data_IF_177357862801
#
_entry.id   IF_177357862801
#
_cell.length_a   1.000
_cell.length_b   1.000
_cell.length_c   1.000
_cell.angle_alpha   90.00
_cell.angle_beta   90.00
_cell.angle_gamma   90.00
#
_symmetry.space_group_name_H-M   'P 1'
#
loop_
_entity.id
_entity.type
_entity.pdbx_description
1 polymer ?
#
# COMPACT_ATOMS: atom_id res chain seq x y z
N UNK A 1 0.01 11.21 -27.02
CA UNK A 1 -0.89 11.66 -26.91
C UNK A 1 -2.19 12.33 -28.05
N UNK A 2 -1.19 12.94 -28.80
CA UNK A 2 -2.40 13.80 -30.23
C UNK A 2 -1.96 13.37 -31.57
N UNK A 3 -1.69 11.52 -32.14
CA UNK A 3 -1.45 11.41 -32.61
C UNK A 3 -2.87 11.21 -33.33
N UNK A 4 -2.86 11.67 -35.09
CA UNK A 4 -4.65 11.88 -35.27
C UNK A 4 -5.09 10.47 -35.54
N UNK A 5 -4.22 9.10 -35.50
CA UNK A 5 -4.78 8.08 -35.37
C UNK A 5 -4.77 7.18 -34.36
N UNK A 6 -5.18 7.91 -33.61
CA UNK A 6 -5.34 7.37 -31.62
C UNK A 6 -6.39 7.96 -31.55
N UNK A 7 -7.52 6.73 -31.40
CA UNK A 7 -9.06 6.95 -31.30
C UNK A 7 -9.60 7.19 -29.69
N UNK A 8 -8.33 6.26 -28.80
CA UNK A 8 -8.37 6.30 -27.76
C UNK A 8 -7.43 6.10 -26.71
N UNK A 9 -7.33 6.33 -25.59
CA UNK A 9 -5.96 7.03 -24.49
C UNK A 9 -6.80 5.73 -23.57
N UNK A 10 -5.96 4.32 -23.33
CA UNK A 10 -6.30 3.58 -22.04
C UNK A 10 -4.95 4.15 -21.07
N UNK A 11 -4.54 4.69 -20.11
CA UNK A 11 -3.87 5.51 -18.89
C UNK A 11 -4.05 5.06 -17.65
N UNK A 12 -3.12 3.95 -17.41
CA UNK A 12 -2.92 2.90 -16.41
C UNK A 12 -1.43 3.80 -15.77
N UNK A 13 -1.54 4.51 -14.71
CA UNK A 13 0.07 5.14 -14.19
C UNK A 13 -0.26 6.44 -13.49
N UNK A 14 0.53 6.90 -12.78
CA UNK A 14 0.73 8.29 -12.01
C UNK A 14 -0.65 9.12 -12.49
N UNK A 15 -1.00 9.97 -11.19
CA UNK A 15 -2.24 11.00 -11.18
C UNK A 15 -2.03 12.26 -12.73
N UNK A 16 -0.47 12.02 -12.76
CA UNK A 16 0.32 12.85 -13.93
C UNK A 16 0.00 12.78 -15.11
N UNK A 17 -0.07 11.86 -15.76
CA UNK A 17 -0.04 10.88 -16.62
C UNK A 17 -0.97 10.60 -16.53
N UNK A 18 -1.99 10.37 -16.15
CA UNK A 18 -3.88 10.12 -16.05
C UNK A 18 -3.99 11.67 -16.93
N UNK A 19 -4.24 12.62 -15.98
CA UNK A 19 -4.19 14.11 -16.24
C UNK A 19 -4.20 14.56 -17.46
N UNK A 20 -2.43 14.09 -17.92
CA UNK A 20 -2.12 14.07 -19.07
C UNK A 20 -3.04 13.59 -20.49
N UNK A 21 -3.49 12.49 -20.20
CA UNK A 21 -4.19 11.88 -21.49
C UNK A 21 -5.63 12.30 -21.20
N UNK A 22 -5.99 12.42 -20.27
CA UNK A 22 -7.66 13.24 -19.94
C UNK A 22 -7.28 15.02 -20.67
N UNK A 23 -6.19 15.70 -20.32
CA UNK A 23 -6.22 16.91 -21.17
C UNK A 23 -5.40 16.45 -22.73
N UNK A 24 -5.72 15.36 -23.70
CA UNK A 24 -5.16 15.27 -24.72
C UNK A 24 -5.57 15.77 -25.65
N UNK A 25 -7.36 15.99 -25.47
CA UNK A 25 -8.41 16.04 -26.67
C UNK A 25 -8.94 14.89 -26.81
N UNK A 26 -7.92 13.83 -26.67
CA UNK A 26 -8.78 12.37 -27.19
C UNK A 26 -9.66 11.83 -26.14
N UNK A 27 -10.43 10.46 -25.85
CA UNK A 27 -11.31 10.05 -25.61
C UNK A 27 -10.02 9.48 -24.98
N UNK A 28 -10.56 9.41 -23.15
CA UNK A 28 -9.76 8.37 -22.39
C UNK A 28 -10.14 8.09 -21.52
N UNK A 29 -9.43 6.59 -20.81
CA UNK A 29 -9.80 5.62 -19.59
C UNK A 29 -9.06 5.56 -18.66
N UNK A 30 -9.02 6.88 -18.11
CA UNK A 30 -7.82 6.62 -16.85
C UNK A 30 -8.17 5.88 -15.36
N UNK A 31 -6.89 5.72 -14.10
CA UNK A 31 -6.99 4.94 -13.29
C UNK A 31 -6.90 6.10 -12.09
N UNK A 32 -7.06 5.70 -11.00
CA UNK A 32 -6.93 6.46 -10.02
C UNK A 32 -5.41 5.99 -9.01
N UNK A 33 -4.60 6.55 -7.88
CA UNK A 33 -3.93 6.07 -7.17
C UNK A 33 -4.80 5.39 -6.07
N UNK A 34 -4.73 4.39 -5.56
CA UNK A 34 -5.20 3.24 -4.34
C UNK A 34 -4.94 4.12 -2.95
N UNK A 35 -5.09 4.06 -2.13
CA UNK A 35 -4.84 4.06 -0.83
C UNK A 35 -5.71 2.93 -0.23
N UNK A 36 -6.07 1.62 -0.10
CA UNK A 36 -6.54 1.05 0.09
C UNK A 36 -7.19 0.70 1.63
N UNK A 37 -8.11 1.23 2.66
CA UNK A 37 -8.48 0.63 4.13
C UNK A 37 -8.58 -0.60 4.19
N UNK A 38 -8.50 -1.63 4.93
CA UNK A 38 -9.66 -2.75 5.52
C UNK A 38 -10.03 -2.23 7.02
N UNK A 39 -11.46 -2.57 7.08
CA UNK A 39 -12.04 -2.67 8.31
C UNK A 39 -12.74 -3.95 8.73
N UNK A 40 -12.03 -4.70 9.98
CA UNK A 40 -12.11 -5.61 10.72
C UNK A 40 -12.95 -5.65 11.82
N UNK A 41 -14.51 -6.00 11.46
CA UNK A 41 -15.10 -6.08 12.83
C UNK A 41 -15.33 -7.09 13.65
N UNK A 42 -16.13 -7.16 14.60
CA UNK A 42 -15.90 -8.37 15.83
C UNK A 42 -16.37 -9.47 15.00
N UNK A 43 -17.37 -9.57 14.20
CA UNK A 43 -18.06 -10.89 13.58
C UNK A 43 -16.60 -11.34 12.17
N UNK A 44 -15.53 -10.96 12.21
CA UNK A 44 -14.48 -11.53 11.65
C UNK A 44 -14.00 -12.80 11.63
N UNK A 45 -14.15 -13.14 10.97
CA UNK A 45 -12.62 -14.60 10.86
C UNK A 45 -11.67 -14.12 10.85
N UNK A 46 -11.39 -14.14 12.25
CA UNK A 46 -9.75 -13.21 11.85
C UNK A 46 -8.30 -14.21 11.71
N UNK A 47 -8.79 -15.22 11.38
CA UNK A 47 -7.90 -16.12 11.04
C UNK A 47 -7.82 -15.80 9.49
N UNK A 48 -8.77 -15.77 8.85
CA UNK A 48 -8.84 -15.76 7.26
C UNK A 48 -8.49 -14.12 7.12
N UNK A 49 -8.86 -13.31 7.55
CA UNK A 49 -8.73 -11.96 7.85
C UNK A 49 -7.47 -11.50 7.67
N UNK A 50 -6.37 -11.95 8.67
CA UNK A 50 -4.87 -11.66 9.01
C UNK A 50 -4.25 -12.19 7.38
N UNK A 51 -4.80 -13.49 7.36
CA UNK A 51 -3.98 -14.57 5.91
C UNK A 51 -4.32 -13.64 4.73
N UNK A 52 -5.48 -13.06 4.66
CA UNK A 52 -5.80 -12.57 3.32
C UNK A 52 -4.90 -10.91 2.96
N UNK A 53 -5.06 -10.24 4.28
CA UNK A 53 -4.39 -9.03 4.39
C UNK A 53 -2.88 -9.28 3.98
N UNK A 54 -2.01 -10.09 4.69
CA UNK A 54 -0.79 -10.91 4.73
C UNK A 54 -0.23 -10.75 3.75
N UNK A 55 -1.23 -11.68 2.17
CA UNK A 55 -0.75 -12.38 1.28
C UNK A 55 -1.15 -10.95 0.52
N UNK A 56 -2.33 -10.20 0.86
CA UNK A 56 -2.28 -9.01 -0.34
C UNK A 56 -1.68 -8.15 -0.27
N UNK A 57 -1.08 -7.88 1.11
CA UNK A 57 0.45 -6.70 1.32
C UNK A 57 1.72 -7.17 0.62
N UNK A 58 1.84 -8.10 0.84
CA UNK A 58 3.37 -8.92 1.25
C UNK A 58 3.35 -9.40 -0.68
N UNK A 59 2.13 -9.39 -1.58
CA UNK A 59 2.53 -9.49 -3.00
C UNK A 59 2.75 -8.84 -3.73
N UNK A 60 4.41 -9.13 -4.14
CA UNK A 60 5.16 -8.34 -4.99
C UNK A 60 5.02 -6.82 -4.66
N UNK A 61 5.73 -7.15 -3.28
CA UNK A 61 5.89 -6.07 -2.32
C UNK A 61 5.21 -4.78 -2.28
N UNK A 62 3.99 -4.97 -2.54
CA UNK A 62 2.94 -3.69 -2.49
C UNK A 62 3.07 -2.81 -3.70
N UNK A 63 3.38 -3.04 -4.27
CA UNK A 63 3.50 -2.47 -6.01
C UNK A 63 2.06 -2.34 -6.63
N UNK A 64 0.82 -3.39 -6.01
CA UNK A 64 0.01 -3.25 -6.30
C UNK A 64 -0.60 -2.30 -5.86
N UNK A 65 -1.85 -1.19 -6.83
CA UNK A 65 -2.35 -0.57 -6.36
C UNK A 65 -3.25 -0.67 -5.27
N UNK A 66 -4.19 -1.76 -5.34
CA UNK A 66 -5.21 -2.35 -5.09
C UNK A 66 -4.47 -2.97 -3.61
N UNK A 67 -3.28 -3.19 -3.04
CA UNK A 67 -2.95 -3.86 -1.74
C UNK A 67 -3.07 -2.78 -0.54
N UNK A 68 -3.46 -3.46 0.47
CA UNK A 68 -4.11 -3.04 1.78
C UNK A 68 -3.01 -2.17 2.57
N UNK A 69 -3.50 -0.77 2.86
CA UNK A 69 -2.78 0.51 3.03
C UNK A 69 -2.48 0.23 4.11
N UNK A 70 -4.20 0.37 5.14
CA UNK A 70 -4.35 0.20 6.42
C UNK A 70 -4.75 -0.50 7.01
N UNK A 71 -4.84 -0.71 8.14
CA UNK A 71 -6.46 -1.88 9.03
C UNK A 71 -7.09 -0.99 9.94
N UNK A 72 -7.74 -1.09 9.77
CA UNK A 72 -8.61 -0.01 11.51
C UNK A 72 -9.43 -1.92 11.95
N UNK A 73 -9.98 -2.08 13.13
CA UNK A 73 -9.89 -2.91 13.75
C UNK A 73 -10.96 -2.12 15.07
N UNK A 74 -11.72 -2.76 15.20
CA UNK A 74 -12.94 -2.71 16.48
C UNK A 74 -11.96 -3.21 17.84
N UNK A 75 -12.19 -2.17 18.64
CA UNK A 75 -11.53 -2.20 20.00
C UNK A 75 -11.59 -4.05 20.74
N UNK A 76 -12.25 -4.69 20.29
CA UNK A 76 -13.22 -5.28 21.17
C UNK A 76 -12.16 -6.86 20.75
N UNK A 77 -11.53 -6.73 19.39
CA UNK A 77 -10.96 -8.01 18.55
C UNK A 77 -9.55 -7.22 18.88
N UNK A 78 -8.95 -6.20 19.33
CA UNK A 78 -7.51 -5.61 18.36
C UNK A 78 -6.54 -6.30 19.14
N UNK A 79 -6.23 -7.17 20.41
CA UNK A 79 -5.26 -7.65 20.89
C UNK A 79 -4.99 -8.78 20.09
N UNK A 80 -6.35 -9.65 19.66
CA UNK A 80 -6.59 -11.35 18.58
C UNK A 80 -5.58 -10.56 17.53
N UNK A 81 -6.44 -9.57 16.99
CA UNK A 81 -5.78 -9.22 15.22
C UNK A 81 -4.65 -8.83 15.43
N UNK A 82 -3.81 -8.00 16.53
CA UNK A 82 -2.87 -8.10 16.23
C UNK A 82 -1.87 -8.67 16.63
N UNK A 83 -2.08 -9.80 17.48
CA UNK A 83 -0.80 -10.91 18.05
C UNK A 83 -0.62 -12.15 17.05
N UNK A 84 -2.04 -12.27 16.29
CA UNK A 84 -2.38 -12.83 15.08
C UNK A 84 -1.25 -12.46 13.64
N UNK A 85 -0.91 -11.13 13.50
CA UNK A 85 -0.10 -10.51 13.01
C UNK A 85 1.06 -10.79 13.51
N UNK A 86 1.41 -10.48 14.14
CA UNK A 86 2.90 -10.74 14.67
C UNK A 86 3.28 -11.94 14.53
N UNK A 87 2.02 -13.40 15.23
CA UNK A 87 2.34 -14.64 15.12
C UNK A 87 2.34 -15.25 13.30
N UNK A 88 2.41 -14.67 12.66
CA UNK A 88 2.14 -15.12 11.19
C UNK A 88 3.23 -13.72 9.93
N UNK A 89 4.33 -13.48 10.61
CA UNK A 89 5.19 -12.85 10.08
C UNK A 89 5.29 -11.38 10.09
N UNK A 90 4.34 -10.67 10.91
CA UNK A 90 4.26 -9.47 11.18
C UNK A 90 4.93 -8.70 12.39
N UNK A 91 5.52 -7.54 11.85
CA UNK A 91 6.14 -6.92 13.13
C UNK A 91 5.71 -5.65 13.63
N UNK A 92 5.61 -5.22 14.88
CA UNK A 92 5.19 -4.33 15.37
C UNK A 92 6.42 -3.20 15.39
N UNK A 93 5.87 -1.50 14.36
CA UNK A 93 7.42 -0.74 14.78
C UNK A 93 6.59 0.04 15.74
N UNK A 94 7.94 0.30 16.92
CA UNK A 94 8.10 1.34 17.72
C UNK A 94 9.32 1.65 18.39
N UNK A 95 8.89 2.89 18.53
CA UNK A 95 10.07 3.92 19.27
C UNK A 95 10.83 3.73 17.76
N UNK A 96 12.28 4.42 18.25
CA UNK A 96 13.35 4.21 17.19
C UNK A 96 12.97 3.99 15.66
N UNK A 97 12.54 2.60 15.79
CA UNK A 97 12.47 1.57 14.53
C UNK A 97 11.12 2.25 13.65
N UNK A 98 10.46 2.87 14.42
CA UNK A 98 9.09 3.54 13.91
C UNK A 98 9.50 4.77 13.39
N UNK A 99 10.28 5.76 14.20
CA UNK A 99 10.69 6.61 13.51
C UNK A 99 11.71 7.05 12.18
N UNK A 100 12.53 6.19 12.28
CA UNK A 100 13.53 5.71 11.11
C UNK A 100 12.43 5.42 9.70
N UNK A 101 11.48 4.84 10.23
CA UNK A 101 10.41 4.45 8.95
C UNK A 101 9.99 5.50 8.58
N UNK A 102 9.29 6.10 9.20
CA UNK A 102 8.76 7.66 8.86
C UNK A 102 9.67 8.40 7.90
N UNK A 103 10.54 8.48 8.57
CA UNK A 103 11.45 9.74 7.66
C UNK A 103 12.03 8.92 6.44
N UNK A 104 11.89 8.15 5.95
CA UNK A 104 12.25 7.27 4.50
C UNK A 104 11.09 7.85 3.79
N UNK A 105 9.83 7.08 4.09
CA UNK A 105 8.38 6.78 3.41
C UNK A 105 8.21 8.54 2.83
N UNK A 106 8.25 9.23 2.69
CA UNK A 106 8.51 10.52 2.02
C UNK A 106 9.75 11.50 1.62
N UNK A 107 10.18 11.38 0.35
CA UNK A 107 11.16 12.58 0.11
C UNK A 107 10.34 13.87 -0.77
N UNK A 108 10.64 15.29 -0.37
CA UNK A 108 9.99 16.35 -0.48
C UNK A 108 8.84 16.15 -0.69
N UNK A 109 8.03 16.35 0.58
CA UNK A 109 6.39 15.81 0.31
C UNK A 109 5.74 14.63 -0.66
N UNK A 110 6.25 13.54 -1.34
CA UNK A 110 5.94 12.80 -1.92
C UNK A 110 6.67 11.48 -1.72
N UNK A 111 6.40 10.33 -2.19
CA UNK A 111 6.42 9.05 -2.31
C UNK A 111 8.15 8.63 -2.19
N UNK A 112 8.44 8.57 -1.90
CA UNK A 112 10.45 7.42 -1.91
C UNK A 112 9.96 6.65 -2.93
N UNK A 113 10.35 6.95 -4.11
CA UNK A 113 10.57 5.90 -5.37
C UNK A 113 11.77 4.44 -4.75
N UNK A 114 12.66 4.95 -4.24
CA UNK A 114 13.64 3.98 -3.38
C UNK A 114 12.92 2.46 -2.80
N UNK A 115 12.24 3.05 -2.11
CA UNK A 115 11.52 2.49 -1.17
C UNK A 115 10.39 1.47 -2.15
N UNK A 116 9.89 1.65 -3.16
CA UNK A 116 8.67 0.92 -3.82
C UNK A 116 9.73 0.10 -4.73
N UNK A 117 8.54 -1.46 -4.05
CA UNK A 117 8.68 -2.55 -4.51
C UNK A 117 9.83 -3.46 -3.34
N UNK A 118 10.35 -2.61 -2.95
CA UNK A 118 11.54 -3.31 -1.79
C UNK A 118 11.22 -4.36 -1.15
N UNK A 119 11.15 -5.18 -0.57
CA UNK A 119 11.05 -6.29 0.66
C UNK A 119 10.86 -5.82 1.99
N UNK A 120 10.40 -5.89 2.63
CA UNK A 120 10.49 -5.56 3.63
C UNK A 120 11.90 -5.74 4.64
N UNK A 121 12.69 -6.44 4.16
CA UNK A 121 13.94 -6.85 4.60
C UNK A 121 15.10 -5.76 4.49
N UNK A 122 14.56 -4.86 3.34
CA UNK A 122 15.55 -3.57 3.10
C UNK A 122 15.68 -2.53 3.29
N UNK A 123 14.10 -1.90 4.12
CA UNK A 123 13.80 -1.22 5.07
C UNK A 123 14.38 -1.71 6.51
N UNK A 124 15.10 -2.68 6.19
CA UNK A 124 15.17 -3.07 7.65
C UNK A 124 17.13 -4.08 7.27
N UNK A 125 17.76 -3.49 6.31
CA UNK A 125 19.43 -3.62 6.73
C UNK A 125 19.64 -2.34 7.43
N UNK A 126 18.95 -1.74 8.61
CA UNK A 126 19.10 -1.11 9.60
C UNK A 126 18.46 -1.99 10.96
N UNK A 127 17.71 -3.05 10.80
CA UNK A 127 17.34 -3.88 11.51
C UNK A 127 15.81 -3.87 11.84
N UNK A 128 14.88 -3.52 11.06
CA UNK A 128 13.67 -4.16 11.17
C UNK A 128 12.55 -4.21 10.14
N UNK A 129 11.72 -5.96 10.11
CA UNK A 129 10.65 -6.16 9.81
C UNK A 129 9.24 -5.22 9.93
N UNK A 130 8.80 -4.55 9.06
CA UNK A 130 7.38 -3.66 8.96
C UNK A 130 6.13 -4.10 8.56
N UNK A 131 5.01 -4.13 8.97
CA UNK A 131 4.05 -3.80 9.14
C UNK A 131 3.13 -2.74 9.83
N UNK A 132 3.08 -1.41 8.82
CA UNK A 132 2.12 -0.49 9.30
C UNK A 132 0.30 -0.93 9.98
N UNK A 133 0.41 -1.51 11.17
CA UNK A 133 -1.24 -1.30 12.07
C UNK A 133 -1.04 0.17 11.90
#
# INVERSE_FOLDING_TARGET
MHHPDVNLILATGGPGMVKAAYSSGKPAIGVGAGNTPVVIDSSADIKRAVASILMSKTFDNRVICASKQSVVIVDEIYNQVRERFVAHGGYLLKGKKLKAVQNIILKNGNLNAAIVGQPAVVWSNKTVKIYSL
#
